data_IF_422293418503
#
_entry.id   IF_422293418503
#
_cell.length_a   1.000
_cell.length_b   1.000
_cell.length_c   1.000
_cell.angle_alpha   90.00
_cell.angle_beta   90.00
_cell.angle_gamma   90.00
#
_symmetry.space_group_name_H-M   'P 1'
#
loop_
_entity.id
_entity.type
_entity.pdbx_description
1 polymer ?
#
# COMPACT_ATOMS: atom_id res chain seq x y z
N UNK A 1 -19.74 -17.47 23.24
CA UNK A 1 -18.58 -17.91 22.05
C UNK A 1 -18.40 -16.82 21.49
N UNK A 2 -17.61 -15.51 22.50
CA UNK A 2 -16.82 -14.62 21.91
C UNK A 2 -15.92 -14.62 21.17
N UNK A 3 -16.81 -14.25 20.03
CA UNK A 3 -15.51 -14.38 18.94
C UNK A 3 -14.42 -12.60 18.62
N UNK A 4 -13.55 -13.84 18.85
CA UNK A 4 -12.18 -12.81 19.07
C UNK A 4 -11.95 -12.39 17.80
N UNK A 5 -12.86 -11.11 17.54
CA UNK A 5 -12.67 -10.58 15.73
C UNK A 5 -11.08 -10.80 15.84
N UNK A 6 -10.69 -11.07 14.72
CA UNK A 6 -9.07 -10.68 14.61
C UNK A 6 -8.78 -9.77 13.84
N UNK A 7 -7.63 -9.65 14.86
CA UNK A 7 -7.60 -7.76 15.42
C UNK A 7 -6.84 -7.52 13.64
N UNK A 8 -6.65 -5.91 13.16
CA UNK A 8 -5.87 -5.46 12.30
C UNK A 8 -4.37 -5.75 12.61
N UNK A 9 -3.57 -6.47 11.69
CA UNK A 9 -2.37 -6.79 11.82
C UNK A 9 -1.74 -6.08 11.08
N UNK A 10 -0.41 -5.67 11.31
CA UNK A 10 0.86 -4.49 10.94
C UNK A 10 1.45 -5.76 10.08
N UNK A 11 2.02 -5.26 8.86
CA UNK A 11 2.84 -6.41 7.83
C UNK A 11 3.44 -5.58 7.38
N UNK A 12 4.83 -6.35 6.43
CA UNK A 12 5.94 -5.74 5.46
C UNK A 12 5.97 -6.18 4.26
N UNK A 13 5.82 -5.25 3.36
CA UNK A 13 5.78 -6.16 2.10
C UNK A 13 6.58 -4.61 0.59
N UNK A 14 6.81 -5.13 -0.30
CA UNK A 14 6.97 -4.86 -1.73
C UNK A 14 6.00 -4.18 -3.03
N UNK A 15 5.64 -2.92 -3.05
CA UNK A 15 5.19 -2.60 -4.24
C UNK A 15 5.10 -3.24 -5.25
N UNK A 16 4.50 -4.70 -5.76
CA UNK A 16 5.17 -5.38 -7.02
C UNK A 16 4.27 -4.94 -8.09
N UNK A 17 2.80 -4.29 -8.31
CA UNK A 17 2.15 -3.79 -9.24
C UNK A 17 1.66 -2.33 -9.11
N UNK A 18 1.32 -1.55 -9.83
CA UNK A 18 0.52 -0.55 -10.16
C UNK A 18 -0.54 -0.92 -11.20
N UNK A 19 -1.80 -0.87 -10.95
CA UNK A 19 -2.40 -0.53 -12.50
C UNK A 19 -3.60 0.43 -13.03
N UNK A 20 -2.93 1.22 -13.59
CA UNK A 20 -3.76 2.22 -14.45
C UNK A 20 -5.33 1.73 -14.67
N UNK A 21 -6.33 2.17 -14.03
CA UNK A 21 -7.57 1.96 -14.71
C UNK A 21 -7.68 3.26 -15.77
N UNK A 22 -8.44 2.63 -17.18
CA UNK A 22 -8.96 4.09 -18.37
C UNK A 22 -9.55 3.48 -19.14
N UNK A 23 -10.75 3.66 -19.10
CA UNK A 23 -11.31 4.61 -20.29
C UNK A 23 -12.53 4.92 -19.91
N UNK A 24 -12.78 6.40 -18.96
CA UNK A 24 -13.97 6.79 -18.72
C UNK A 24 -13.82 8.55 -17.88
N UNK A 25 -14.47 9.08 -18.08
CA UNK A 25 -14.58 10.76 -17.38
C UNK A 25 -14.77 10.65 -15.92
N UNK A 26 -14.19 9.90 -15.19
CA UNK A 26 -14.37 9.56 -14.04
C UNK A 26 -13.09 9.00 -12.98
N UNK A 27 -12.33 10.10 -12.82
CA UNK A 27 -11.16 9.32 -11.63
C UNK A 27 -10.12 8.51 -12.20
N UNK A 28 -8.82 8.76 -12.17
CA UNK A 28 -7.93 7.99 -12.21
C UNK A 28 -7.39 7.42 -11.18
N UNK A 29 -8.33 6.46 -10.06
CA UNK A 29 -7.69 6.11 -8.88
C UNK A 29 -7.49 4.61 -9.35
N UNK A 30 -5.78 4.49 -9.82
CA UNK A 30 -4.93 3.64 -9.57
C UNK A 30 -4.78 2.73 -8.59
N UNK A 31 -4.96 1.92 -8.61
CA UNK A 31 -5.12 0.13 -7.72
C UNK A 31 -3.63 -0.25 -7.59
N UNK A 32 -3.12 -0.09 -6.31
CA UNK A 32 -1.74 -0.62 -6.26
C UNK A 32 -1.86 -2.16 -5.58
N UNK A 33 -0.62 -2.60 -5.74
CA UNK A 33 -0.69 -4.13 -5.27
C UNK A 33 1.00 -4.09 -4.55
N UNK A 34 0.37 -4.56 -3.47
CA UNK A 34 1.45 -5.12 -2.54
C UNK A 34 1.55 -6.02 -1.78
N UNK A 35 3.05 -7.22 -1.89
CA UNK A 35 3.22 -8.36 -1.44
C UNK A 35 3.55 -8.33 -0.37
N UNK A 36 2.88 -9.11 0.47
CA UNK A 36 3.66 -9.15 2.06
C UNK A 36 5.18 -10.33 1.90
N UNK A 37 5.90 -10.19 2.57
CA UNK A 37 7.76 -10.37 2.58
C UNK A 37 7.75 -11.91 3.31
N UNK A 38 6.56 -11.47 4.11
CA UNK A 38 6.70 -13.34 5.10
C UNK A 38 5.72 -13.72 4.53
N UNK A 39 4.49 -13.91 4.14
CA UNK A 39 3.73 -14.88 3.38
C UNK A 39 3.66 -15.10 1.77
N UNK A 40 4.01 -13.66 1.02
CA UNK A 40 4.17 -13.99 -0.30
C UNK A 40 3.05 -13.61 -0.56
N UNK A 41 1.92 -13.47 0.12
CA UNK A 41 0.53 -13.26 -0.38
C UNK A 41 0.50 -11.55 -0.75
N UNK A 42 -0.24 -11.39 -2.18
CA UNK A 42 -0.95 -10.02 -2.35
C UNK A 42 -1.96 -9.35 -1.85
N UNK A 43 -1.89 -7.87 -1.42
CA UNK A 43 -2.85 -7.26 -1.00
C UNK A 43 -2.83 -5.61 -1.93
N UNK A 44 -4.75 -5.30 -1.89
CA UNK A 44 -4.29 -4.09 -2.63
C UNK A 44 -4.78 -2.86 -2.23
N UNK A 45 -4.93 -1.72 -2.43
CA UNK A 45 -4.91 -0.92 -1.95
C UNK A 45 -5.35 0.50 -3.09
N UNK A 46 -5.52 1.65 -2.19
CA UNK A 46 -5.83 2.58 -2.70
C UNK A 46 -5.11 4.02 -2.84
N UNK A 47 -4.84 5.14 -3.69
CA UNK A 47 -4.12 6.05 -3.14
C UNK A 47 -3.79 7.13 -1.91
N UNK A 48 -5.45 7.12 -1.49
CA UNK A 48 -6.09 7.53 -0.38
C UNK A 48 -5.70 6.70 1.01
N UNK A 49 -4.99 5.54 0.87
CA UNK A 49 -4.48 4.82 2.34
C UNK A 49 -3.10 4.89 2.07
N UNK A 50 -2.44 5.87 1.67
CA UNK A 50 -1.16 5.76 1.66
C UNK A 50 -0.60 7.83 2.61
N UNK A 51 -0.37 7.29 3.77
CA UNK A 51 -0.54 8.30 4.86
C UNK A 51 1.35 8.46 4.86
N UNK A 52 1.87 8.51 4.30
CA UNK A 52 3.20 8.77 4.06
C UNK A 52 3.41 10.64 3.43
N UNK A 53 3.93 11.26 4.22
CA UNK A 53 4.17 12.94 4.02
C UNK A 53 4.36 12.83 2.64
N UNK A 54 4.27 14.21 1.79
CA UNK A 54 4.94 14.30 0.75
C UNK A 54 4.18 13.93 -0.76
N UNK A 55 4.51 14.65 -1.45
CA UNK A 55 3.26 14.26 -2.77
C UNK A 55 3.88 13.42 -3.64
N UNK A 56 4.38 12.36 -2.70
CA UNK A 56 5.75 11.57 -3.84
C UNK A 56 4.59 10.30 -4.45
N UNK A 57 4.53 10.25 -5.76
CA UNK A 57 3.68 8.66 -6.20
C UNK A 57 4.72 7.70 -5.40
N UNK A 58 3.54 6.72 -4.84
CA UNK A 58 5.11 5.38 -4.88
C UNK A 58 4.95 4.66 -5.80
N UNK A 59 6.34 3.83 -6.04
CA UNK A 59 6.90 3.16 -7.18
C UNK A 59 6.88 1.94 -7.05
N UNK A 60 7.08 0.87 -8.09
CA UNK A 60 7.36 -0.55 -8.21
C UNK A 60 8.94 -1.27 -7.23
N UNK A 61 8.65 -1.93 -6.42
CA UNK A 61 10.26 -2.05 -5.65
C UNK A 61 10.03 -1.56 -4.48
N UNK A 62 9.24 -0.69 -3.92
CA UNK A 62 9.32 0.27 -2.86
C UNK A 62 8.96 -0.79 -2.21
N UNK A 63 9.61 -0.77 -0.43
CA UNK A 63 9.04 -1.44 0.46
C UNK A 63 8.01 -0.30 1.62
N UNK A 64 7.15 -1.23 2.12
CA UNK A 64 5.88 -0.67 2.85
C UNK A 64 5.65 -1.20 3.52
N UNK A 65 5.38 -0.54 4.72
CA UNK A 65 4.44 -1.11 6.07
C UNK A 65 3.11 -0.81 5.44
N UNK A 66 1.92 -1.51 6.31
CA UNK A 66 0.68 -1.48 5.99
C UNK A 66 -0.06 -2.70 6.76
N UNK A 67 -1.21 -2.17 7.12
CA UNK A 67 -1.99 -2.84 8.22
C UNK A 67 -3.02 -4.41 7.03
N UNK A 68 -3.33 -5.28 7.64
CA UNK A 68 -4.64 -5.90 6.72
C UNK A 68 -5.49 -6.43 8.29
N UNK A 69 -6.63 -6.29 7.47
CA UNK A 69 -7.96 -6.49 8.14
C UNK A 69 -8.64 -7.83 8.30
N UNK A 70 -8.74 -8.65 9.36
CA UNK A 70 -9.37 -9.94 8.87
C UNK A 70 -10.74 -9.79 8.21
N UNK A 71 -11.50 -8.52 8.55
CA UNK A 71 -12.87 -8.51 8.50
C UNK A 71 -12.88 -8.14 6.39
N UNK A 72 -11.27 -7.74 6.21
CA UNK A 72 -11.39 -7.09 4.81
C UNK A 72 -10.07 -7.97 4.14
N UNK A 73 -10.24 -9.07 3.75
CA UNK A 73 -9.17 -9.98 3.19
C UNK A 73 -8.68 -9.36 1.39
N UNK A 74 -7.63 -9.42 1.79
CA UNK A 74 -7.36 -9.24 0.36
C UNK A 74 -7.07 -7.61 0.38
N UNK A 75 -6.94 -6.11 1.03
CA UNK A 75 -7.25 -5.11 1.22
C UNK A 75 -6.11 -4.99 2.27
N UNK A 76 -5.23 -3.90 1.48
CA UNK A 76 -4.76 -3.39 2.66
C UNK A 76 -4.86 -1.81 3.11
N UNK A 77 -4.22 -1.31 4.07
CA UNK A 77 -4.81 -0.63 4.62
C UNK A 77 -3.30 0.42 5.09
N UNK A 78 -3.40 2.06 5.54
CA UNK A 78 -2.21 2.52 6.33
C UNK A 78 -0.98 2.16 5.89
N UNK A 79 -0.78 2.76 4.13
CA UNK A 79 0.42 2.02 3.94
C UNK A 79 1.63 3.41 4.36
N UNK A 80 2.50 3.02 4.54
CA UNK A 80 3.71 3.52 4.86
C UNK A 80 4.95 3.35 4.30
N UNK A 81 5.50 4.28 3.25
CA UNK A 81 6.67 4.29 2.89
C UNK A 81 8.02 3.89 3.04
N UNK A 82 8.85 3.03 3.48
CA UNK A 82 9.94 2.89 4.38
C UNK A 82 11.16 3.75 3.48
N UNK A 83 10.97 3.68 2.11
CA UNK A 83 12.40 4.15 1.24
C UNK A 83 11.64 5.39 0.76
N UNK A 84 12.11 6.45 1.83
CA UNK A 84 11.48 7.94 1.41
C UNK A 84 13.33 8.17 1.45
N UNK A 85 13.72 8.49 -0.23
CA UNK A 85 15.34 9.49 -0.79
C UNK A 85 15.21 10.92 0.49
N UNK A 86 16.28 11.15 0.49
CA UNK A 86 16.75 12.11 1.43
C UNK A 86 15.98 13.26 0.67
N UNK A 87 15.85 14.32 1.42
CA UNK A 87 15.53 15.59 0.10
C UNK A 87 16.27 16.36 -0.28
N UNK A 88 17.24 16.06 -0.17
CA UNK A 88 18.63 16.31 -0.59
C UNK A 88 18.69 16.48 -1.89
N UNK A 89 18.51 14.82 -1.88
CA UNK A 89 19.24 14.19 -3.78
C UNK A 89 18.57 14.60 -4.83
N UNK A 90 17.26 15.14 -4.38
CA UNK A 90 16.49 15.96 -5.76
C UNK A 90 17.18 17.58 -5.97
N UNK A 91 17.36 18.32 -5.04
CA UNK A 91 17.78 19.45 -5.13
C UNK A 91 19.36 19.93 -6.10
N UNK A 92 19.75 18.81 -6.12
CA UNK A 92 21.02 18.90 -6.99
C UNK A 92 21.10 19.07 -8.51
#
# INVERSE_FOLDING_TARGET
MTGESARPQQRLGRIVERRPFGSGSVGRTGVYVVRDVDTGDDYTFMYADIVTEGFRTIRTGERVRFITDPERPGEATYIVRLDLPEVEAYYR
#
